data_IF_457092026376
#
_entry.id   IF_457092026376
#
_cell.length_a   1.000
_cell.length_b   1.000
_cell.length_c   1.000
_cell.angle_alpha   90.00
_cell.angle_beta   90.00
_cell.angle_gamma   90.00
#
_symmetry.space_group_name_H-M   'P 1'
#
loop_
_entity.id
_entity.type
_entity.pdbx_description
1 polymer ?
#
# COMPACT_ATOMS: atom_id res chain seq x y z
N UNK A 1 -23.55 6.93 14.36
CA UNK A 1 -22.48 6.94 13.74
C UNK A 1 -22.33 6.17 12.99
N UNK A 2 -22.54 6.28 11.57
CA UNK A 2 -21.60 5.02 10.33
C UNK A 2 -20.05 4.95 10.72
N UNK A 3 -19.44 3.69 10.59
CA UNK A 3 -18.36 3.36 10.71
C UNK A 3 -17.81 4.19 9.46
N UNK A 4 -16.36 4.60 9.12
CA UNK A 4 -15.74 4.51 7.93
C UNK A 4 -15.11 3.55 7.12
N UNK A 5 -15.56 2.72 5.98
CA UNK A 5 -14.85 1.83 5.47
C UNK A 5 -13.63 2.52 4.82
N UNK A 6 -12.70 1.26 5.35
CA UNK A 6 -11.12 1.67 4.84
C UNK A 6 -10.88 1.95 3.17
N UNK A 7 -10.07 2.78 3.25
CA UNK A 7 -9.32 3.68 2.07
C UNK A 7 -9.03 2.23 1.25
N UNK A 8 -8.95 1.06 1.73
CA UNK A 8 -8.15 0.22 0.75
C UNK A 8 -9.31 -0.65 -0.11
N UNK A 9 -10.27 -0.40 -0.15
CA UNK A 9 -11.47 -0.89 -0.29
C UNK A 9 -11.85 -2.03 -0.14
N UNK A 10 -11.35 -2.62 0.92
CA UNK A 10 -11.41 -4.27 1.37
C UNK A 10 -13.00 -4.41 2.26
N UNK A 11 -13.68 -3.27 2.37
CA UNK A 11 -15.00 -3.47 2.75
C UNK A 11 -15.19 -3.44 4.55
N UNK A 12 -14.20 -3.64 4.85
CA UNK A 12 -14.10 -3.64 6.46
C UNK A 12 -13.61 -1.83 6.91
N UNK A 13 -13.86 -1.89 8.06
CA UNK A 13 -13.57 0.05 8.65
C UNK A 13 -12.15 -0.38 8.42
N UNK A 14 -11.59 0.76 8.52
CA UNK A 14 -10.32 1.31 8.87
C UNK A 14 -9.67 0.69 9.96
N UNK A 15 -10.47 0.87 11.20
CA UNK A 15 -9.89 0.48 12.78
C UNK A 15 -9.55 -1.32 12.39
N UNK A 16 -10.89 -1.91 11.88
CA UNK A 16 -10.40 -3.40 12.14
C UNK A 16 -9.80 -3.87 10.29
N UNK A 17 -9.41 -2.92 9.25
CA UNK A 17 -8.61 -3.27 8.67
C UNK A 17 -7.23 -2.89 8.85
N UNK A 18 -6.93 -1.78 7.96
CA UNK A 18 -5.76 -0.76 7.70
C UNK A 18 -5.17 -0.65 9.03
N UNK A 19 -6.25 0.20 9.75
CA UNK A 19 -5.67 0.90 11.20
C UNK A 19 -4.50 0.27 11.81
N UNK A 20 -4.57 -1.08 11.73
CA UNK A 20 -3.95 -1.30 13.58
C UNK A 20 -2.33 -1.53 13.07
N UNK A 21 -2.24 -2.04 11.08
CA UNK A 21 -0.78 -2.01 10.86
C UNK A 21 -0.11 -0.33 10.68
N UNK A 22 -1.19 0.46 10.87
CA UNK A 22 -0.55 2.11 10.76
C UNK A 22 -0.47 2.02 11.84
N UNK A 23 -1.16 2.05 12.83
CA UNK A 23 -0.35 1.92 13.95
C UNK A 23 0.50 1.30 14.42
N UNK A 24 1.05 0.30 14.06
CA UNK A 24 1.83 -0.90 14.29
C UNK A 24 1.73 -1.82 15.51
N UNK A 25 0.30 -1.62 15.43
CA UNK A 25 -0.67 -2.55 16.80
C UNK A 25 -0.46 -4.36 15.90
N UNK A 26 -0.29 -4.75 14.63
CA UNK A 26 0.00 -5.52 14.19
C UNK A 26 0.44 -5.55 12.68
N UNK A 27 1.44 -6.35 12.10
CA UNK A 27 1.70 -6.21 10.73
C UNK A 27 1.00 -7.90 9.49
N UNK A 28 1.15 -6.93 8.83
CA UNK A 28 0.66 -7.44 7.78
C UNK A 28 1.06 -8.85 7.08
N UNK A 29 0.13 -9.96 7.30
CA UNK A 29 0.68 -11.57 6.96
C UNK A 29 0.61 -11.76 5.68
N UNK A 30 0.39 -11.41 5.11
CA UNK A 30 0.50 -11.12 3.34
C UNK A 30 1.12 -9.87 2.40
N UNK A 31 1.57 -11.05 1.25
CA UNK A 31 1.49 -9.06 0.19
C UNK A 31 0.50 -8.30 0.14
N UNK A 32 -0.36 -8.56 -0.41
CA UNK A 32 -1.99 -8.09 0.09
C UNK A 32 -2.30 -7.22 0.82
N UNK A 33 -2.54 -7.97 1.90
CA UNK A 33 -2.52 -7.23 2.90
C UNK A 33 -1.51 -5.76 3.43
N UNK A 34 -0.62 -6.04 3.14
CA UNK A 34 1.05 -4.72 2.75
C UNK A 34 0.33 -4.17 1.60
N UNK A 35 0.23 -4.38 0.53
CA UNK A 35 -0.24 -3.69 -0.33
C UNK A 35 -1.75 -2.63 -0.52
N UNK A 36 -2.25 -3.00 0.45
CA UNK A 36 -3.81 -2.65 0.84
C UNK A 36 -3.13 -1.40 1.93
N UNK A 37 -2.40 -1.52 2.82
CA UNK A 37 -2.07 -0.97 4.15
C UNK A 37 -1.10 0.22 3.41
N UNK A 38 -0.51 -0.13 2.53
CA UNK A 38 0.41 0.98 1.85
C UNK A 38 -0.18 1.74 0.97
N UNK A 39 -1.05 1.47 0.05
CA UNK A 39 -2.25 2.15 -0.54
C UNK A 39 -2.99 3.37 0.58
N UNK A 40 -3.49 3.06 2.20
CA UNK A 40 -4.14 3.52 3.13
C UNK A 40 -2.99 4.67 3.66
N UNK A 41 -2.19 4.14 4.07
CA UNK A 41 -0.84 5.29 3.75
C UNK A 41 -0.46 6.30 2.98
N UNK A 42 -0.93 6.37 1.68
CA UNK A 42 -0.79 7.06 0.53
C UNK A 42 -2.22 8.45 1.02
N UNK A 43 -3.16 7.76 1.25
CA UNK A 43 -4.70 8.17 1.43
C UNK A 43 -4.27 8.92 2.69
N UNK A 44 -3.78 8.46 3.68
CA UNK A 44 -3.24 8.98 4.89
C UNK A 44 -2.45 9.86 5.06
N UNK A 45 -1.40 9.83 3.88
CA UNK A 45 -0.07 10.58 4.12
C UNK A 45 0.62 10.57 4.99
N UNK A 46 0.68 9.14 5.52
CA UNK A 46 2.02 8.80 6.56
C UNK A 46 2.56 7.66 6.24
N UNK A 47 4.03 8.83 5.58
CA UNK A 47 5.01 8.99 4.81
C UNK A 47 5.89 7.46 5.66
N UNK A 48 5.99 7.73 7.28
CA UNK A 48 6.47 7.00 7.78
C UNK A 48 6.45 5.47 7.67
N UNK A 49 4.64 5.13 7.31
CA UNK A 49 4.30 3.80 7.25
C UNK A 49 5.50 3.09 5.73
N UNK A 50 5.26 4.26 5.08
CA UNK A 50 5.77 4.19 3.48
C UNK A 50 7.10 3.47 4.00
N UNK A 51 8.06 4.87 4.38
CA UNK A 51 9.27 4.14 4.55
C UNK A 51 9.73 2.91 4.76
N UNK A 52 9.07 2.47 6.18
CA UNK A 52 9.40 1.39 6.98
C UNK A 52 9.14 0.20 6.69
N UNK A 53 7.90 0.19 5.60
CA UNK A 53 7.64 -1.53 4.31
C UNK A 53 8.50 -1.02 3.15
N UNK A 54 8.96 -0.44 3.18
CA UNK A 54 10.12 -0.51 1.67
C UNK A 54 11.06 -1.31 2.28
N UNK A 55 11.65 -2.31 0.75
CA UNK A 55 12.29 -3.15 1.02
C UNK A 55 14.00 -2.34 1.58
N UNK A 56 14.41 -2.98 2.84
CA UNK A 56 15.70 -2.29 3.38
C UNK A 56 16.96 -1.52 1.99
N UNK A 57 16.87 -2.78 1.20
CA UNK A 57 18.17 -2.35 0.38
C UNK A 57 17.38 -0.57 -0.52
N UNK A 58 16.31 -0.47 -0.59
CA UNK A 58 16.32 0.30 -1.30
C UNK A 58 15.70 1.42 -0.98
N UNK A 59 15.76 1.85 0.64
CA UNK A 59 15.69 2.71 1.34
C UNK A 59 16.50 3.94 0.85
N UNK A 60 18.04 3.71 0.39
CA UNK A 60 18.99 4.77 -0.34
C UNK A 60 18.13 5.77 -1.28
N UNK A 61 17.17 5.18 -2.04
CA UNK A 61 16.54 6.06 -3.50
C UNK A 61 15.02 6.43 -2.79
N UNK A 62 14.79 6.29 -1.39
CA UNK A 62 13.59 6.74 -1.13
C UNK A 62 13.43 8.04 -0.59
N UNK A 63 12.97 9.04 -1.34
CA UNK A 63 13.07 10.25 -1.36
C UNK A 63 11.63 10.67 -0.40
N UNK A 64 11.69 10.93 1.11
CA UNK A 64 10.79 11.13 1.74
C UNK A 64 9.60 12.35 1.40
N UNK A 65 10.56 13.52 0.83
CA UNK A 65 10.11 14.90 0.55
C UNK A 65 9.02 14.59 -0.98
N UNK A 66 9.34 14.30 -1.70
CA UNK A 66 9.11 13.74 -3.46
C UNK A 66 7.60 12.90 -3.01
N UNK A 67 7.78 12.02 -2.06
CA UNK A 67 6.75 11.21 -1.76
C UNK A 67 5.48 11.73 -0.81
N UNK A 68 6.18 12.75 0.29
CA UNK A 68 4.70 13.37 0.71
C UNK A 68 3.92 14.22 -0.29
N UNK A 69 4.98 15.02 -0.98
CA UNK A 69 4.10 15.90 -2.18
C UNK A 69 3.19 15.32 -3.12
N UNK A 70 3.82 14.17 -3.35
CA UNK A 70 2.86 13.44 -4.08
C UNK A 70 2.06 12.89 -3.46
N UNK A 71 2.03 12.17 -2.25
CA UNK A 71 0.60 12.18 -1.35
C UNK A 71 -0.38 12.94 -1.30
N UNK A 72 -0.01 14.20 -1.01
CA UNK A 72 -0.59 15.25 -0.75
C UNK A 72 -1.37 15.98 -1.85
N UNK A 73 -1.19 15.93 -3.30
CA UNK A 73 -1.13 16.68 -4.14
C UNK A 73 -2.37 15.63 -5.03
N UNK A 74 -2.34 14.43 -4.66
CA UNK A 74 -3.50 13.41 -5.33
C UNK A 74 -4.53 12.88 -4.07
N UNK A 75 -5.77 13.47 -4.89
CA UNK A 75 -6.84 12.66 -3.85
C UNK A 75 -7.07 11.24 -4.41
N UNK A 76 -6.99 10.39 -3.97
CA UNK A 76 -6.61 8.71 -3.49
C UNK A 76 -8.75 8.60 -3.66
N UNK A 77 -9.42 7.96 -4.38
CA UNK A 77 -10.32 7.67 -4.91
C UNK A 77 -10.97 6.07 -4.74
N UNK A 78 -9.67 5.35 -5.14
CA UNK A 78 -10.54 3.83 -4.57
C UNK A 78 -9.20 3.49 -5.32
N UNK A 79 -9.42 1.62 -4.59
CA UNK A 79 -7.88 0.93 -4.97
C UNK A 79 -9.16 -0.61 -5.49
N UNK A 80 -8.61 -1.17 -6.43
CA UNK A 80 -8.87 -2.38 -6.53
C UNK A 80 -7.66 -3.20 -7.26
N UNK A 81 -7.88 -4.52 -6.34
CA UNK A 81 -6.41 -5.43 -6.28
C UNK A 81 -7.09 -6.66 -7.51
N UNK A 82 -6.61 -6.93 -8.56
CA UNK A 82 -7.01 -7.15 -9.82
C UNK A 82 -6.19 -8.81 -9.99
N UNK A 83 -5.06 -8.90 -9.56
CA UNK A 83 -4.37 -10.36 -8.94
C UNK A 83 -3.55 -9.96 -8.41
N UNK A 84 -3.69 -11.08 -7.64
CA UNK A 84 -2.50 -11.74 -6.70
C UNK A 84 -1.19 -13.18 -7.01
N UNK A 85 -0.05 -13.01 -7.28
CA UNK A 85 0.63 -14.09 -7.38
C UNK A 85 1.15 -14.76 -6.02
N UNK A 86 1.19 -15.49 -5.65
CA UNK A 86 1.75 -15.87 -4.17
C UNK A 86 1.56 -15.28 -3.22
N UNK A 87 2.70 -14.74 -2.34
CA UNK A 87 2.51 -13.60 -1.37
C UNK A 87 1.46 -14.19 -0.16
N UNK A 88 1.15 -15.53 -0.25
CA UNK A 88 0.63 -16.24 1.42
C UNK A 88 1.45 -15.97 2.23
N UNK A 89 0.94 -16.63 3.75
CA UNK A 89 1.41 -15.90 4.82
C UNK A 89 2.50 -17.16 4.84
N UNK A 90 2.07 -18.16 4.10
CA UNK A 90 3.64 -19.30 3.93
C UNK A 90 4.53 -18.69 3.00
N UNK A 91 4.56 -17.86 2.18
CA UNK A 91 5.12 -17.73 1.10
C UNK A 91 6.08 -16.61 2.05
N UNK A 92 7.53 -16.22 0.54
CA UNK A 92 8.69 -15.49 1.08
C UNK A 92 8.72 -14.25 -0.15
N UNK A 93 8.10 -14.59 -0.93
CA UNK A 93 7.59 -13.40 -2.07
C UNK A 93 6.52 -13.80 -2.50
N UNK A 94 6.33 -12.35 -3.48
CA UNK A 94 4.70 -12.33 -4.06
C UNK A 94 4.34 -11.23 -5.06
N UNK A 95 3.63 -11.01 -5.68
CA UNK A 95 3.20 -10.36 -6.60
C UNK A 95 1.74 -9.71 -6.66
N UNK A 96 1.77 -8.48 -6.45
CA UNK A 96 -0.03 -7.80 -6.33
C UNK A 96 0.02 -6.89 -8.16
N UNK A 97 -1.19 -7.52 -8.50
CA UNK A 97 -1.58 -6.50 -9.73
C UNK A 97 -2.43 -5.63 -9.12
N UNK A 98 -2.68 -4.16 -9.26
CA UNK A 98 -3.78 -3.14 -8.13
C UNK A 98 -4.17 -2.06 -9.51
N UNK A 99 -5.16 -1.42 -9.63
CA UNK A 99 -5.29 -0.26 -9.81
C UNK A 99 -5.49 0.75 -8.57
N UNK A 100 -5.04 1.84 -8.80
CA UNK A 100 -5.30 2.74 -7.34
C UNK A 100 -5.74 4.21 -8.54
N UNK A 101 -7.41 4.83 -8.12
CA UNK A 101 -7.58 5.57 -8.80
C UNK A 101 -7.20 7.22 -7.99
N UNK A 102 -7.17 8.25 -8.78
CA UNK A 102 -7.14 9.57 -8.02
C UNK A 102 -7.08 10.70 -9.19
N UNK A 103 -7.90 11.75 -8.11
CA UNK A 103 -8.03 12.61 -8.54
C UNK A 103 -6.68 13.84 -8.86
N UNK A 104 -5.92 14.28 -10.08
CA UNK A 104 -5.13 14.99 -9.95
C UNK A 104 -5.72 16.43 -10.73
N UNK A 105 -5.61 17.72 -10.55
CA UNK A 105 -5.84 18.63 -11.70
C UNK A 105 -7.20 18.80 -12.17
N UNK A 106 -8.11 18.01 -11.31
CA UNK A 106 -9.32 17.68 -11.18
C UNK A 106 -9.92 16.86 -12.42
N UNK A 107 -8.78 16.56 -12.51
CA UNK A 107 -9.17 14.68 -13.67
C UNK A 107 -8.81 13.48 -12.63
N UNK A 108 -9.59 12.27 -13.36
CA UNK A 108 -9.51 11.43 -12.78
C UNK A 108 -8.14 10.14 -13.10
N UNK A 109 -7.94 10.08 -12.92
CA UNK A 109 -6.67 8.95 -13.34
C UNK A 109 -6.63 7.62 -12.67
N UNK A 110 -6.21 6.69 -13.19
CA UNK A 110 -5.89 5.41 -12.73
C UNK A 110 -4.48 5.22 -12.96
N UNK A 111 -3.72 4.45 -11.64
CA UNK A 111 -2.46 4.06 -11.91
C UNK A 111 -2.56 3.03 -11.39
N UNK A 112 -1.92 1.78 -12.91
CA UNK A 112 -2.02 0.91 -12.48
C UNK A 112 -0.25 0.26 -12.66
N UNK A 113 0.09 -0.53 -11.72
CA UNK A 113 1.22 -1.64 -11.43
C UNK A 113 1.18 -3.25 -10.86
N UNK A 114 1.95 -3.45 -11.41
CA UNK A 114 2.04 -4.93 -11.04
C UNK A 114 3.60 -4.67 -9.59
N UNK A 115 3.20 -5.25 -8.37
CA UNK A 115 4.26 -4.64 -7.33
C UNK A 115 4.61 -6.00 -6.82
N UNK A 116 6.34 -5.73 -6.55
CA UNK A 116 6.77 -7.31 -6.00
C UNK A 116 6.96 -6.93 -4.50
N UNK A 117 6.53 -7.89 -3.66
CA UNK A 117 6.73 -8.12 -2.42
C UNK A 117 7.95 -8.83 -1.80
N UNK A 118 8.33 -8.87 -0.99
CA UNK A 118 9.08 -9.85 -0.34
C UNK A 118 9.08 -9.64 1.11
N UNK A 119 9.41 -10.97 2.13
CA UNK A 119 9.35 -10.97 3.29
C UNK A 119 10.78 -11.27 4.09
N UNK A 120 10.89 -10.67 4.89
CA UNK A 120 12.27 -10.80 5.22
C UNK A 120 12.05 -10.82 7.37
N UNK A 121 12.35 -11.76 8.01
CA UNK A 121 12.25 -11.73 9.42
C UNK A 121 10.36 -11.30 9.72
N UNK A 122 10.09 -12.38 9.07
CA UNK A 122 8.33 -12.32 9.38
C UNK A 122 8.24 -11.18 8.62
N UNK A 123 8.56 -10.63 8.63
CA UNK A 123 7.22 -8.78 7.99
C UNK A 123 7.55 -8.75 6.00
N UNK A 124 6.84 -8.21 5.37
CA UNK A 124 6.30 -8.30 4.34
C UNK A 124 7.02 -6.51 4.21
N UNK A 125 7.61 -6.60 2.72
CA UNK A 125 8.29 -5.58 2.15
C UNK A 125 8.26 -5.12 0.81
N UNK A 126 7.35 -3.69 0.82
CA UNK A 126 7.15 -3.53 -0.89
C UNK A 126 9.17 -3.05 -1.57
N UNK A 127 8.97 -3.93 -2.65
CA UNK A 127 10.03 -4.12 -3.52
C UNK A 127 10.44 -3.33 -4.58
N UNK A 128 9.72 -3.34 -5.16
CA UNK A 128 9.62 -2.80 -6.64
C UNK A 128 8.19 -2.54 -7.50
N UNK A 129 7.88 -1.93 -8.39
CA UNK A 129 7.13 -1.79 -9.51
C UNK A 129 7.75 -2.76 -10.83
N UNK A 130 7.10 -4.00 -11.20
CA UNK A 130 7.33 -4.48 -12.31
C UNK A 130 6.63 -4.11 -13.46
N UNK A 131 7.56 -4.25 -14.39
CA UNK A 131 7.01 -3.78 -15.80
C UNK A 131 6.30 -4.80 -16.52
N UNK A 132 4.74 -4.64 -16.76
CA UNK A 132 3.82 -5.69 -17.01
C UNK A 132 2.70 -5.17 -18.81
#
# INVERSE_FOLDING_TARGET
MTEKTCPCGDGKSFDACCGPYLSRASVPVTAEALMRSRYTAFVRQDISYLRTTLWPKNLRGFDEVATAKWAAENHWTGLTVLDVQKGGAADREGTVLFEARYLSGGKLNTHRECSRFRKKAGNWYYVEALAH
#
